data_IF_620120073475
#
_entry.id   IF_620120073475
#
_cell.length_a   1.000
_cell.length_b   1.000
_cell.length_c   1.000
_cell.angle_alpha   90.00
_cell.angle_beta   90.00
_cell.angle_gamma   90.00
#
_symmetry.space_group_name_H-M   'P 1'
#
loop_
_entity.id
_entity.type
_entity.pdbx_description
1 polymer ?
#
# COMPACT_ATOMS: atom_id res chain seq x y z
N UNK A 1 -23.74 -33.30 -10.21
CA UNK A 1 -23.93 -34.57 -10.71
C UNK A 1 -23.97 -34.57 -12.72
N UNK A 2 -22.34 -35.38 -12.87
CA UNK A 2 -22.39 -35.05 -14.10
C UNK A 2 -23.41 -35.94 -15.05
N UNK A 3 -24.16 -36.65 -14.87
CA UNK A 3 -25.42 -36.88 -15.63
C UNK A 3 -26.25 -36.13 -15.54
N UNK A 4 -27.09 -35.11 -14.70
CA UNK A 4 -27.89 -34.33 -15.04
C UNK A 4 -27.10 -32.79 -15.73
N UNK A 5 -26.03 -32.45 -15.37
CA UNK A 5 -24.97 -31.63 -16.69
C UNK A 5 -25.25 -31.94 -18.10
N UNK A 6 -24.83 -33.30 -18.55
CA UNK A 6 -24.77 -34.06 -19.63
C UNK A 6 -26.35 -33.83 -20.24
N UNK A 7 -27.02 -34.37 -19.52
CA UNK A 7 -28.87 -34.43 -19.98
C UNK A 7 -29.34 -32.94 -20.34
N UNK A 8 -28.90 -31.46 -19.28
CA UNK A 8 -29.55 -30.35 -19.60
C UNK A 8 -28.51 -29.89 -20.61
N UNK A 9 -27.69 -29.92 -20.70
CA UNK A 9 -26.80 -29.32 -21.98
C UNK A 9 -26.82 -29.91 -23.68
N UNK A 10 -27.62 -31.39 -23.50
CA UNK A 10 -27.99 -32.19 -24.52
C UNK A 10 -26.51 -32.29 -25.36
N UNK A 11 -25.43 -32.92 -24.35
CA UNK A 11 -24.07 -33.36 -24.65
C UNK A 11 -24.38 -35.03 -24.34
N UNK A 12 -23.57 -35.82 -24.90
CA UNK A 12 -23.28 -37.25 -24.76
C UNK A 12 -22.77 -37.27 -23.01
N UNK A 13 -22.91 -38.20 -22.21
CA UNK A 13 -21.39 -38.69 -21.43
C UNK A 13 -20.00 -38.42 -21.47
N UNK A 14 -19.74 -38.69 -22.54
CA UNK A 14 -18.67 -38.66 -23.48
C UNK A 14 -17.93 -37.74 -23.76
N UNK A 15 -18.71 -36.75 -23.51
CA UNK A 15 -18.69 -35.37 -23.69
C UNK A 15 -18.32 -34.39 -22.77
N UNK A 16 -19.23 -34.55 -21.63
CA UNK A 16 -19.05 -34.28 -20.16
C UNK A 16 -17.79 -34.44 -19.41
N UNK A 17 -17.78 -36.21 -19.77
CA UNK A 17 -16.27 -36.61 -19.30
C UNK A 17 -15.17 -35.97 -19.84
N UNK A 18 -15.35 -35.96 -21.05
CA UNK A 18 -13.69 -35.15 -21.49
C UNK A 18 -13.96 -33.57 -21.65
N UNK A 19 -14.52 -32.83 -21.86
CA UNK A 19 -14.83 -31.08 -21.79
C UNK A 19 -14.82 -30.82 -20.38
N UNK A 20 -15.51 -31.14 -19.62
CA UNK A 20 -15.82 -30.83 -18.41
C UNK A 20 -15.14 -32.01 -17.13
N UNK A 21 -14.47 -32.61 -17.29
CA UNK A 21 -14.13 -33.76 -16.23
C UNK A 21 -13.43 -32.62 -15.84
N UNK A 22 -13.22 -32.92 -14.01
CA UNK A 22 -13.03 -31.89 -12.94
C UNK A 22 -11.26 -32.46 -13.28
N UNK A 23 -10.66 -31.26 -13.52
CA UNK A 23 -9.33 -31.43 -13.09
C UNK A 23 -9.05 -32.03 -12.04
N UNK A 24 -7.98 -33.21 -11.73
CA UNK A 24 -8.55 -34.43 -10.71
C UNK A 24 -8.36 -33.20 -9.47
N UNK A 25 -9.10 -33.87 -8.44
CA UNK A 25 -8.56 -32.82 -7.11
C UNK A 25 -6.98 -32.71 -6.58
N UNK A 26 -6.02 -33.89 -7.07
CA UNK A 26 -4.62 -33.50 -7.19
C UNK A 26 -4.37 -32.51 -8.05
N UNK A 27 -4.34 -32.48 -8.83
CA UNK A 27 -4.11 -31.55 -10.04
C UNK A 27 -4.56 -29.84 -9.90
N UNK A 28 -5.79 -30.06 -9.52
CA UNK A 28 -6.21 -28.39 -8.62
C UNK A 28 -5.47 -28.26 -7.83
N UNK A 29 -5.12 -28.72 -6.55
CA UNK A 29 -4.29 -28.59 -5.67
C UNK A 29 -3.39 -28.44 -5.50
N UNK A 30 -2.55 -28.91 -6.75
CA UNK A 30 -0.96 -28.44 -7.05
C UNK A 30 -0.71 -27.55 -7.82
N UNK A 31 -1.88 -26.99 -8.35
CA UNK A 31 -2.06 -25.89 -9.27
C UNK A 31 -2.55 -24.52 -8.04
N UNK A 32 -2.81 -24.59 -7.07
CA UNK A 32 -3.11 -24.37 -6.14
C UNK A 32 -1.87 -24.04 -5.57
N UNK A 33 -1.03 -24.91 -4.81
CA UNK A 33 -0.03 -24.69 -3.88
C UNK A 33 1.39 -24.18 -5.07
N UNK A 34 1.19 -24.00 -6.30
CA UNK A 34 2.18 -23.53 -7.38
C UNK A 34 1.94 -22.25 -7.06
N UNK A 35 0.64 -21.87 -7.35
CA UNK A 35 0.49 -20.42 -7.24
C UNK A 35 0.82 -19.79 -5.67
N UNK A 36 0.51 -20.43 -4.56
CA UNK A 36 0.69 -19.52 -3.49
C UNK A 36 2.10 -20.41 -3.27
N UNK A 37 2.44 -20.93 -3.67
CA UNK A 37 4.23 -20.49 -3.79
C UNK A 37 5.07 -19.96 -4.62
N UNK A 38 4.45 -19.26 -6.00
CA UNK A 38 4.81 -18.03 -7.03
C UNK A 38 4.43 -16.65 -6.30
N UNK A 39 3.15 -16.64 -5.92
CA UNK A 39 2.78 -15.25 -4.47
C UNK A 39 3.71 -15.18 -3.65
N UNK A 40 4.44 -15.96 -2.93
CA UNK A 40 5.20 -16.18 -1.54
C UNK A 40 6.58 -15.55 -1.92
N UNK A 41 7.22 -16.46 -2.90
CA UNK A 41 8.55 -15.96 -3.76
C UNK A 41 8.31 -14.30 -4.59
N UNK A 42 6.99 -13.65 -5.09
CA UNK A 42 6.62 -12.45 -5.21
C UNK A 42 7.09 -11.39 -4.06
N UNK A 43 6.31 -11.92 -3.32
CA UNK A 43 6.03 -11.55 -1.88
C UNK A 43 7.65 -11.15 -1.14
N UNK A 44 8.27 -12.70 -0.71
CA UNK A 44 9.47 -12.57 -0.58
C UNK A 44 10.61 -11.61 -1.16
N UNK A 45 10.66 -12.08 -2.47
CA UNK A 45 11.71 -11.08 -3.01
C UNK A 45 11.31 -9.16 -3.25
N UNK A 46 9.90 -8.96 -3.17
CA UNK A 46 9.84 -8.24 -2.65
C UNK A 46 10.34 -6.95 -1.50
N UNK A 47 10.00 -7.95 0.47
CA UNK A 47 10.39 -7.88 0.86
C UNK A 47 12.34 -7.82 1.39
N UNK A 48 13.12 -8.72 0.49
CA UNK A 48 14.48 -8.63 0.50
C UNK A 48 15.25 -7.80 -0.38
N UNK A 49 14.66 -6.64 -1.34
CA UNK A 49 15.23 -5.97 -2.36
C UNK A 49 14.86 -4.50 -1.66
N UNK A 50 14.27 -4.15 -0.87
CA UNK A 50 14.13 -2.62 -0.07
C UNK A 50 15.37 -2.62 1.07
N UNK A 51 16.30 -2.28 0.38
CA UNK A 51 17.41 -1.81 1.76
C UNK A 51 16.22 -0.88 2.34
N UNK A 52 16.58 -0.54 4.04
CA UNK A 52 15.79 -0.08 4.69
C UNK A 52 16.41 1.03 4.74
N UNK A 53 15.69 2.12 4.15
CA UNK A 53 15.32 3.54 3.93
C UNK A 53 15.46 4.27 5.83
N UNK A 54 16.33 4.76 6.50
CA UNK A 54 16.05 5.37 7.24
C UNK A 54 15.31 6.29 7.65
N UNK A 55 14.43 6.30 8.69
CA UNK A 55 13.70 7.53 9.06
C UNK A 55 14.37 8.69 10.11
N UNK A 56 14.67 9.73 9.02
CA UNK A 56 14.62 10.88 9.75
C UNK A 56 13.53 11.66 10.98
N UNK A 57 13.93 11.50 11.95
CA UNK A 57 12.57 12.02 12.98
C UNK A 57 13.09 13.17 13.60
N UNK A 58 12.56 14.60 13.13
CA UNK A 58 12.72 15.74 14.10
C UNK A 58 11.88 15.67 15.76
N UNK A 59 12.77 15.99 16.77
CA UNK A 59 12.03 16.10 17.79
C UNK A 59 12.07 17.34 18.35
N UNK A 60 11.79 18.94 17.52
CA UNK A 60 11.65 19.70 17.88
C UNK A 60 11.22 20.44 16.78
N UNK A 61 10.29 21.45 17.29
CA UNK A 61 9.94 22.18 15.31
C UNK A 61 11.40 22.93 15.11
N UNK A 62 11.55 22.37 13.90
CA UNK A 62 13.12 23.19 13.29
C UNK A 62 12.05 23.84 12.38
N UNK A 63 12.84 24.44 11.54
CA UNK A 63 12.19 25.78 10.79
C UNK A 63 12.02 24.90 9.23
N UNK A 64 11.28 23.73 8.90
CA UNK A 64 11.25 23.26 8.11
C UNK A 64 9.51 23.05 7.36
N UNK A 65 9.69 22.68 5.33
CA UNK A 65 8.79 22.71 5.30
C UNK A 65 7.96 21.60 5.42
N UNK A 66 6.54 21.82 5.84
CA UNK A 66 5.34 20.93 6.08
C UNK A 66 4.74 20.36 4.99
N UNK A 67 4.76 18.88 5.07
CA UNK A 67 4.38 18.21 3.51
C UNK A 67 3.14 17.44 4.39
N UNK A 68 2.48 16.97 2.71
CA UNK A 68 0.99 16.36 3.25
C UNK A 68 1.33 14.88 3.58
N UNK A 69 2.82 15.01 4.49
CA UNK A 69 3.10 13.54 4.58
C UNK A 69 4.32 13.44 5.68
N UNK A 70 4.18 14.57 5.95
CA UNK A 70 5.76 15.11 7.01
C UNK A 70 5.98 16.09 7.15
N UNK A 71 7.96 16.27 6.95
CA UNK A 71 8.28 17.39 6.49
C UNK A 71 9.29 17.19 5.34
N UNK A 72 9.64 18.42 5.12
CA UNK A 72 11.46 18.28 4.51
C UNK A 72 12.29 19.43 4.56
N UNK A 73 13.11 18.74 5.06
CA UNK A 73 14.49 19.53 6.13
C UNK A 73 15.80 20.25 4.89
N UNK A 74 15.37 20.72 3.34
CA UNK A 74 15.99 21.31 2.55
C UNK A 74 15.42 22.80 2.54
N UNK A 75 15.76 23.80 2.25
CA UNK A 75 15.48 25.26 2.33
C UNK A 75 14.87 25.25 0.56
N UNK A 76 15.53 24.04 -0.38
CA UNK A 76 15.19 24.27 -2.12
C UNK A 76 15.10 23.05 -2.49
N UNK A 77 13.55 23.35 -2.69
CA UNK A 77 12.84 21.64 -3.06
C UNK A 77 13.98 21.21 -4.35
N UNK A 78 14.72 20.35 -3.73
CA UNK A 78 15.34 19.20 -4.57
C UNK A 78 15.34 18.03 -4.66
N UNK A 79 14.90 16.87 -5.48
CA UNK A 79 14.70 15.77 -5.04
C UNK A 79 15.84 14.83 -5.29
N UNK A 80 16.24 14.30 -4.20
CA UNK A 80 17.33 13.15 -3.94
C UNK A 80 16.90 12.03 -3.59
N UNK A 81 17.41 11.05 -4.33
CA UNK A 81 17.11 9.43 -3.59
C UNK A 81 18.07 9.24 -1.63
N UNK A 82 16.72 8.97 -1.21
CA UNK A 82 17.26 8.47 0.25
C UNK A 82 18.20 7.12 -0.24
N UNK A 83 19.50 7.03 1.10
CA UNK A 83 20.37 6.09 1.24
C UNK A 83 19.04 4.82 1.92
N UNK A 84 19.64 3.30 1.09
CA UNK A 84 18.90 2.62 0.67
C UNK A 84 17.76 2.48 -0.21
N UNK A 85 17.48 3.88 -1.35
CA UNK A 85 16.80 3.31 -2.65
C UNK A 85 17.09 2.64 -3.19
N UNK A 86 16.01 1.51 -3.96
CA UNK A 86 16.08 0.78 -4.62
C UNK A 86 15.38 1.11 -5.98
N UNK A 87 15.64 0.55 -6.97
CA UNK A 87 14.71 1.27 -8.21
C UNK A 87 13.68 0.61 -8.39
N UNK A 88 13.23 -0.15 -7.55
CA UNK A 88 11.72 -0.75 -7.50
C UNK A 88 10.62 0.34 -6.87
N UNK A 89 11.65 1.37 -6.13
CA UNK A 89 11.10 2.33 -5.24
C UNK A 89 10.35 3.45 -6.35
N UNK A 90 9.55 4.46 -6.04
CA UNK A 90 9.19 5.62 -6.83
C UNK A 90 9.86 6.67 -6.62
N UNK A 91 11.05 7.15 -7.98
CA UNK A 91 11.89 8.45 -7.61
C UNK A 91 11.00 9.70 -7.10
N UNK A 92 12.17 10.08 -6.22
CA UNK A 92 11.13 11.32 -5.39
C UNK A 92 11.24 12.35 -6.87
N UNK A 93 10.23 13.16 -6.22
CA UNK A 93 9.28 14.13 -6.64
C UNK A 93 8.59 14.99 -5.83
N UNK A 94 8.89 16.10 -5.92
CA UNK A 94 8.49 17.20 -5.49
C UNK A 94 7.19 18.03 -5.60
N UNK A 95 6.31 17.19 -7.05
CA UNK A 95 5.29 17.30 -6.97
C UNK A 95 4.04 16.45 -6.57
N UNK A 96 4.99 15.21 -6.39
CA UNK A 96 4.25 13.65 -5.78
C UNK A 96 4.55 13.85 -4.57
N UNK A 97 3.47 13.92 -3.26
CA UNK A 97 4.04 14.33 -2.11
C UNK A 97 4.35 13.19 -1.43
N UNK A 98 3.82 11.50 -2.14
CA UNK A 98 3.67 10.28 -1.54
C UNK A 98 5.10 10.07 -2.25
N UNK A 99 6.18 10.76 -3.54
CA UNK A 99 7.19 9.82 -3.54
C UNK A 99 8.08 10.29 -2.61
N UNK A 100 7.82 11.64 -1.91
CA UNK A 100 8.74 12.16 -0.37
C UNK A 100 8.73 11.28 0.62
N UNK A 101 8.34 10.29 0.78
CA UNK A 101 9.10 9.35 1.57
C UNK A 101 9.98 8.14 0.96
N UNK A 102 10.35 8.32 -0.03
CA UNK A 102 11.87 8.16 -1.08
C UNK A 102 12.97 8.71 -0.36
N UNK A 103 12.72 9.87 -0.42
CA UNK A 103 13.78 11.25 -0.54
C UNK A 103 14.49 11.42 0.19
N UNK A 104 15.56 11.97 0.57
CA UNK A 104 16.67 12.03 0.93
C UNK A 104 16.42 13.35 2.36
N UNK A 105 15.78 14.34 2.09
CA UNK A 105 15.65 14.98 2.37
C UNK A 105 14.59 15.02 3.39
N UNK A 106 13.49 13.88 3.44
CA UNK A 106 12.10 13.72 3.84
C UNK A 106 12.52 13.57 5.35
N UNK A 107 11.36 14.57 6.32
CA UNK A 107 11.09 14.04 8.04
C UNK A 107 10.39 13.51 8.66
N UNK A 108 10.05 13.23 9.40
CA UNK A 108 8.73 13.16 10.72
C UNK A 108 9.19 13.56 11.36
N UNK A 109 8.42 14.21 12.08
CA UNK A 109 7.77 14.89 13.49
C UNK A 109 7.26 13.35 14.14
N UNK A 110 7.57 13.16 15.55
CA UNK A 110 7.01 12.00 15.74
C UNK A 110 5.59 12.79 17.12
N UNK A 111 4.75 13.06 15.73
CA UNK A 111 3.39 14.06 16.45
C UNK A 111 2.22 13.20 15.98
N UNK A 112 1.22 13.36 16.73
CA UNK A 112 -0.39 13.46 16.35
C UNK A 112 -0.57 14.06 14.77
N UNK A 113 0.23 14.69 14.25
CA UNK A 113 -0.37 15.55 13.29
C UNK A 113 0.22 14.43 11.96
N UNK A 114 1.39 14.50 12.37
CA UNK A 114 2.28 13.86 10.95
C UNK A 114 1.67 12.32 10.94
N UNK A 115 1.68 11.67 11.78
CA UNK A 115 0.99 10.06 12.39
C UNK A 115 -0.02 10.36 11.40
N UNK A 116 -1.01 11.22 11.49
CA UNK A 116 -2.44 11.50 10.98
C UNK A 116 -2.68 11.49 9.46
N UNK A 117 -1.21 12.54 8.94
CA UNK A 117 -1.13 12.71 7.60
C UNK A 117 -0.70 11.42 6.94
N UNK A 118 0.00 10.21 7.27
CA UNK A 118 0.32 9.04 6.96
C UNK A 118 -0.37 7.98 6.85
N UNK A 119 -1.32 7.96 8.26
CA UNK A 119 -2.62 7.01 8.47
C UNK A 119 -3.50 7.54 7.55
N UNK A 120 -3.63 8.91 6.73
CA UNK A 120 -4.98 9.32 6.28
C UNK A 120 -4.26 9.00 4.36
N UNK A 121 -3.40 9.41 4.27
CA UNK A 121 -2.91 8.56 2.68
C UNK A 121 -2.58 7.19 2.68
N UNK A 122 -2.81 6.57 3.75
CA UNK A 122 -2.54 4.92 3.75
C UNK A 122 -4.29 5.00 3.75
N UNK A 123 -4.93 5.41 4.33
CA UNK A 123 -6.60 5.42 4.04
C UNK A 123 -7.57 5.70 2.97
N UNK A 124 -6.79 6.65 2.25
CA UNK A 124 -7.12 7.25 0.93
C UNK A 124 -6.55 5.88 -0.50
N UNK A 125 -5.53 5.45 -0.21
CA UNK A 125 -4.42 4.16 -0.82
C UNK A 125 -5.83 3.29 -0.78
N UNK A 126 -6.34 2.65 0.68
CA UNK A 126 -7.17 1.72 0.71
C UNK A 126 -8.44 1.63 -0.23
N UNK A 127 -8.97 2.98 -0.19
CA UNK A 127 -10.09 3.12 -1.04
C UNK A 127 -9.66 2.85 -2.66
N UNK A 128 -8.44 4.13 -2.64
CA UNK A 128 -8.69 3.63 -4.11
C UNK A 128 -8.39 2.24 -4.54
N UNK A 129 -7.62 0.94 -3.64
CA UNK A 129 -7.39 -0.19 -4.13
C UNK A 129 -8.58 -0.80 -4.26
N UNK A 130 -9.76 -0.52 -3.11
CA UNK A 130 -11.03 -1.44 -3.47
C UNK A 130 -11.77 -1.14 -4.60
N UNK A 131 -11.34 -0.29 -5.21
CA UNK A 131 -12.25 0.41 -7.00
C UNK A 131 -10.94 0.06 -8.13
N UNK A 132 -9.75 -0.33 -7.75
CA UNK A 132 -8.96 -1.02 -9.24
C UNK A 132 -9.43 -1.90 -9.62
N UNK A 133 -9.69 -1.41 -11.27
CA UNK A 133 -10.25 -2.53 -12.10
C UNK A 133 -8.65 -4.00 -12.50
N UNK A 134 -7.88 -3.06 -11.93
CA UNK A 134 -6.04 -3.62 -12.16
C UNK A 134 -5.66 -3.99 -10.69
N UNK A 135 -5.48 -4.46 -10.13
CA UNK A 135 -5.19 -4.80 -8.83
C UNK A 135 -3.76 -5.20 -8.63
N UNK A 136 -3.02 -6.01 -9.78
CA UNK A 136 -1.22 -5.78 -10.45
C UNK A 136 -1.13 -4.66 -10.35
N UNK A 137 -1.49 -3.70 -11.59
CA UNK A 137 -0.72 -2.33 -11.51
C UNK A 137 -0.69 -1.52 -10.47
N UNK A 138 -2.35 -1.98 -9.36
CA UNK A 138 -2.15 -0.83 -8.42
C UNK A 138 -1.45 -1.46 -7.51
N UNK A 139 -1.10 -2.00 -7.25
CA UNK A 139 0.23 -3.10 -6.12
C UNK A 139 1.11 -2.46 -6.44
N UNK A 140 1.48 -2.66 -7.96
CA UNK A 140 2.95 -1.74 -8.64
C UNK A 140 3.41 -0.74 -8.35
N UNK A 141 2.02 -0.04 -8.29
CA UNK A 141 2.14 1.65 -8.38
C UNK A 141 2.06 2.13 -7.10
N UNK A 142 1.50 1.46 -6.14
CA UNK A 142 0.99 2.01 -4.67
C UNK A 142 1.48 1.12 -3.44
N UNK A 143 1.74 -0.16 -3.67
CA UNK A 143 2.30 -1.31 -2.61
C UNK A 143 3.54 -0.69 -1.90
N UNK A 144 4.38 0.00 -2.87
CA UNK A 144 5.50 -0.16 -2.36
C UNK A 144 5.17 1.50 -1.44
N UNK A 145 4.47 2.59 -1.28
CA UNK A 145 4.15 3.42 -0.98
C UNK A 145 4.12 2.99 0.43
N UNK A 146 2.58 2.12 0.43
CA UNK A 146 1.94 1.93 1.76
C UNK A 146 2.83 0.90 2.55
N UNK A 147 3.85 -0.27 1.80
CA UNK A 147 4.77 -0.69 2.78
C UNK A 147 5.97 0.22 3.19
N UNK A 148 6.12 1.52 2.70
CA UNK A 148 6.71 2.70 3.20
C UNK A 148 6.12 3.98 3.98
N UNK A 149 4.69 3.60 4.05
CA UNK A 149 4.25 3.93 5.09
C UNK A 149 4.29 3.29 6.47
N UNK A 150 4.16 1.71 6.22
CA UNK A 150 4.34 1.27 7.62
C UNK A 150 5.64 1.11 8.22
N UNK A 151 6.54 1.12 7.42
CA UNK A 151 7.89 0.98 7.89
C UNK A 151 8.31 2.11 8.67
N UNK A 152 8.02 3.49 8.35
CA UNK A 152 8.13 4.36 9.13
C UNK A 152 7.14 4.53 9.95
N UNK A 153 5.86 4.41 10.57
CA UNK A 153 5.33 4.03 11.14
C UNK A 153 5.51 3.14 12.20
N UNK A 154 6.53 1.97 12.27
CA UNK A 154 6.57 0.95 12.83
C UNK A 154 8.05 1.42 13.49
N UNK A 155 9.10 2.70 12.69
CA UNK A 155 9.96 3.06 13.02
C UNK A 155 9.66 4.10 14.20
N UNK A 156 9.08 4.66 13.85
CA UNK A 156 8.40 5.88 14.98
C UNK A 156 7.86 4.81 16.41
N UNK A 157 6.81 3.70 15.99
CA UNK A 157 6.99 2.95 17.19
C UNK A 157 7.84 2.43 18.18
N UNK A 158 8.98 1.71 17.10
CA UNK A 158 9.62 0.82 17.86
C UNK A 158 10.83 2.55 19.12
N UNK A 159 10.91 3.38 18.47
CA UNK A 159 11.71 4.76 18.61
C UNK A 159 11.28 5.29 20.06
N UNK A 160 9.72 5.56 19.80
CA UNK A 160 9.16 6.49 21.57
C UNK A 160 8.50 5.28 21.93
N UNK A 161 8.81 5.04 23.18
CA UNK A 161 7.62 4.06 24.10
C UNK A 161 6.22 4.21 24.16
N UNK A 162 5.78 5.40 23.74
CA UNK A 162 4.58 6.01 24.18
C UNK A 162 3.84 6.30 22.94
N UNK A 163 4.24 6.20 21.15
CA UNK A 163 4.14 6.18 20.12
C UNK A 163 2.80 4.95 19.53
N UNK A 164 2.98 3.75 20.44
CA UNK A 164 2.22 2.79 19.90
C UNK A 164 0.72 2.63 20.05
N UNK A 165 0.50 3.50 21.46
CA UNK A 165 -0.88 3.10 21.70
C UNK A 165 -1.34 4.38 20.49
N UNK A 166 -0.90 5.47 20.53
CA UNK A 166 -1.38 6.63 19.86
C UNK A 166 -1.15 6.53 18.45
N UNK A 167 -0.48 5.91 17.72
CA UNK A 167 -0.98 5.41 16.31
C UNK A 167 -1.98 4.71 16.10
N UNK A 168 -2.36 3.65 17.16
CA UNK A 168 -3.97 2.73 17.14
C UNK A 168 -4.71 3.59 17.39
N UNK A 169 -4.88 4.21 18.60
CA UNK A 169 -5.69 5.16 18.18
C UNK A 169 -6.07 6.62 17.34
N UNK A 170 -4.69 7.28 16.45
CA UNK A 170 -5.12 8.23 15.27
C UNK A 170 -5.31 7.33 13.93
N UNK A 171 -5.54 5.82 14.26
CA UNK A 171 -5.47 4.44 13.00
C UNK A 171 -7.26 4.74 13.15
N UNK A 172 -7.72 4.51 14.57
CA UNK A 172 -9.29 3.87 14.42
C UNK A 172 -10.23 5.54 14.23
N UNK A 173 -9.46 6.90 14.59
CA UNK A 173 -10.33 7.64 14.45
C UNK A 173 -10.02 8.34 12.57
N UNK A 174 -8.63 8.42 12.14
CA UNK A 174 -9.07 8.40 10.34
C UNK A 174 -9.82 7.35 10.06
N UNK A 175 -10.15 5.91 10.67
CA UNK A 175 -11.14 4.73 10.46
C UNK A 175 -12.62 5.01 10.11
N UNK A 176 -12.32 6.30 11.02
CA UNK A 176 -13.91 6.98 11.91
C UNK A 176 -14.29 8.27 10.58
N UNK A 177 -13.49 8.55 9.52
CA UNK A 177 -13.21 9.34 8.94
C UNK A 177 -12.70 10.94 9.51
N UNK A 178 -12.15 11.07 10.47
CA UNK A 178 -11.39 12.14 11.12
C UNK A 178 -9.76 12.49 10.33
N UNK A 179 -9.89 12.59 8.70
CA UNK A 179 -8.45 12.58 7.95
C UNK A 179 -8.15 13.75 8.27
N UNK A 180 -6.61 13.44 7.68
CA UNK A 180 -5.69 15.05 7.65
C UNK A 180 -6.81 16.15 6.44
N UNK A 181 -6.66 17.07 6.74
CA UNK A 181 -7.57 18.07 5.83
C UNK A 181 -6.82 18.14 4.14
N UNK A 182 -5.47 17.86 3.64
CA UNK A 182 -5.25 17.73 2.84
C UNK A 182 -5.49 16.87 1.81
N UNK A 183 -5.36 15.27 2.62
CA UNK A 183 -5.85 13.96 1.91
C UNK A 183 -7.63 13.86 2.57
N UNK A 184 -8.14 14.40 3.42
CA UNK A 184 -9.72 14.82 2.93
C UNK A 184 -10.14 15.24 1.69
N UNK A 185 -9.63 16.70 1.26
CA UNK A 185 -10.04 16.89 0.02
C UNK A 185 -9.51 16.13 -1.03
N UNK A 186 -8.42 15.50 -1.21
CA UNK A 186 -8.28 14.62 -2.39
C UNK A 186 -9.56 13.59 -2.19
N UNK A 187 -10.02 12.79 -1.25
CA UNK A 187 -10.95 12.24 -0.75
C UNK A 187 -11.86 12.76 -1.47
N UNK A 188 -12.98 13.76 -1.13
CA UNK A 188 -13.78 14.39 -1.46
C UNK A 188 -13.86 15.03 -3.01
N UNK A 189 -12.29 15.03 -3.90
CA UNK A 189 -12.28 15.10 -5.09
C UNK A 189 -12.48 13.76 -6.02
N UNK A 190 -12.30 12.40 -5.52
CA UNK A 190 -12.11 11.45 -5.96
C UNK A 190 -13.88 10.88 -6.44
N UNK A 191 -14.12 11.12 -4.55
CA UNK A 191 -15.87 10.81 -4.47
C UNK A 191 -16.34 11.90 -5.79
N UNK A 192 -16.43 13.15 -5.89
CA UNK A 192 -16.75 14.26 -6.95
C UNK A 192 -16.66 13.75 -8.58
N UNK A 193 -15.39 13.06 -8.53
CA UNK A 193 -15.57 12.34 -9.97
C UNK A 193 -15.72 10.68 -9.73
N UNK A 194 -16.08 10.30 -8.96
CA UNK A 194 -17.20 9.27 -8.85
C UNK A 194 -15.97 7.93 -9.32
N UNK A 195 -14.95 8.23 -8.37
CA UNK A 195 -13.71 7.38 -8.27
C UNK A 195 -13.29 6.40 -7.11
N UNK A 196 -14.43 7.24 -6.26
CA UNK A 196 -15.30 6.27 -4.92
C UNK A 196 -16.08 6.77 -5.16
N UNK A 197 -17.16 5.84 -4.24
CA UNK A 197 -17.97 5.42 -3.81
C UNK A 197 -18.82 4.91 -2.96
#
# INVERSE_FOLDING_TARGET
>A
DLLLEAEVMGHSLDTARNNYARTSFKDAAQQISQFFNELREVAVAQTRTLERIAVQTLDEPVDVQTLPVGACVTATPQPEKALGFTEKAPTPNCQQFEHCLFCHHYAIHADDTDIRKLLSLKSLLGYVKQKATDLIKWEQQFGVVLHRIDEVLNDLSNTYENLHDRIFSIQEEVESGDLDAYWLNHFELLLDLGWIA
#
